data_IF_591132812662
#
_entry.id   IF_591132812662
#
_cell.length_a   1.000
_cell.length_b   1.000
_cell.length_c   1.000
_cell.angle_alpha   90.00
_cell.angle_beta   90.00
_cell.angle_gamma   90.00
#
_symmetry.space_group_name_H-M   'P 1'
#
loop_
_entity.id
_entity.type
_entity.pdbx_description
1 polymer ?
#
# COMPACT_ATOMS: atom_id res chain seq x y z
N UNK A 1 20.21 6.30 -8.27
CA UNK A 1 18.64 5.85 -8.03
C UNK A 1 18.44 5.12 -8.34
N UNK A 2 17.35 4.03 -7.86
CA UNK A 2 16.90 2.92 -8.35
C UNK A 2 15.97 2.81 -9.46
N UNK A 3 15.52 4.04 -9.80
CA UNK A 3 14.46 4.24 -10.80
C UNK A 3 14.79 3.42 -12.07
N UNK A 4 15.50 3.34 -12.44
CA UNK A 4 15.92 2.81 -13.95
C UNK A 4 15.74 0.78 -13.73
N UNK A 5 15.82 0.48 -12.81
CA UNK A 5 16.12 -0.87 -12.55
C UNK A 5 15.76 -2.01 -11.60
N UNK A 6 15.76 -0.99 -10.61
CA UNK A 6 15.54 -1.96 -9.27
C UNK A 6 13.87 -1.83 -8.76
N UNK A 7 12.89 -2.08 -10.26
CA UNK A 7 11.16 -1.73 -9.01
C UNK A 7 10.85 -3.07 -9.22
N UNK A 8 9.53 -3.68 -8.32
CA UNK A 8 9.30 -4.61 -8.08
C UNK A 8 7.86 -4.56 -8.21
N UNK A 9 7.06 -6.02 -7.98
CA UNK A 9 5.62 -5.68 -7.58
C UNK A 9 5.89 -6.51 -6.78
N UNK A 10 5.10 -6.03 -5.55
CA UNK A 10 4.93 -7.00 -3.93
C UNK A 10 3.66 -7.25 -4.16
N UNK A 11 3.26 -9.12 -4.44
CA UNK A 11 1.31 -9.28 -3.95
C UNK A 11 1.33 -9.37 -2.65
N UNK A 12 -0.16 -8.64 -2.39
CA UNK A 12 -0.70 -8.58 -1.28
C UNK A 12 -2.42 -9.16 -1.61
N UNK A 13 -2.49 -10.13 -0.67
CA UNK A 13 -3.87 -9.84 -0.50
C UNK A 13 -5.02 -8.73 0.33
N UNK A 14 -4.02 -8.07 1.24
CA UNK A 14 -5.05 -7.17 1.46
C UNK A 14 -3.40 -6.11 2.42
N UNK A 15 -3.67 -4.88 3.01
CA UNK A 15 -3.14 -4.15 3.76
C UNK A 15 -3.51 -3.30 4.93
N UNK A 16 -2.29 -2.96 6.38
CA UNK A 16 -3.48 -2.60 7.11
C UNK A 16 -3.16 -1.21 7.66
N UNK A 17 -4.32 -0.68 8.36
CA UNK A 17 -3.96 1.08 8.59
C UNK A 17 -4.55 0.82 10.10
N UNK A 18 -4.26 1.64 11.03
CA UNK A 18 -4.27 1.47 12.05
C UNK A 18 -4.67 3.17 13.08
N UNK A 19 -5.87 2.92 13.73
CA UNK A 19 -6.35 4.28 14.67
C UNK A 19 -6.04 4.55 15.66
N UNK A 20 -6.61 5.75 16.02
CA UNK A 20 -6.85 5.26 17.77
C UNK A 20 -4.92 6.01 18.23
N UNK A 21 -5.45 6.23 19.67
CA UNK A 21 -4.13 6.98 20.25
C UNK A 21 -4.02 5.89 21.62
N UNK A 22 -4.40 5.24 21.78
CA UNK A 22 -4.47 3.81 22.85
C UNK A 22 -4.04 2.22 22.03
N UNK A 23 -2.88 1.80 22.82
CA UNK A 23 -3.09 0.31 22.48
C UNK A 23 -4.09 -0.52 22.92
N UNK A 24 -4.56 -1.57 22.40
CA UNK A 24 -4.38 -1.93 21.09
C UNK A 24 -5.47 -0.87 20.10
N UNK A 25 -4.61 -0.29 19.11
CA UNK A 25 -5.51 0.68 18.17
C UNK A 25 -6.30 -0.40 17.64
N UNK A 26 -7.31 0.44 16.72
CA UNK A 26 -8.40 -0.11 16.02
C UNK A 26 -7.28 -0.66 14.66
N UNK A 27 -7.50 -1.74 14.08
CA UNK A 27 -6.71 -2.23 13.04
C UNK A 27 -7.92 -2.47 12.34
N UNK A 28 -7.55 -1.80 10.78
CA UNK A 28 -8.45 -2.04 9.34
C UNK A 28 -7.70 -2.79 8.02
N UNK A 29 -8.40 -3.23 8.00
CA UNK A 29 -8.26 -4.67 6.32
C UNK A 29 -8.73 -3.78 5.40
N UNK A 30 -7.55 -3.47 4.06
CA UNK A 30 -8.02 -2.65 3.11
C UNK A 30 -7.93 -3.97 1.96
N UNK A 31 -8.55 -4.05 0.95
CA UNK A 31 -8.58 -5.12 -0.08
C UNK A 31 -9.14 -4.18 -1.70
N UNK A 32 -8.75 -4.54 -2.44
CA UNK A 32 -9.04 -4.01 -3.85
C UNK A 32 -9.99 -4.48 -4.10
N UNK A 33 -11.08 -3.96 -4.62
CA UNK A 33 -12.10 -4.48 -4.76
C UNK A 33 -12.46 -5.39 -6.13
N UNK A 34 -13.22 -6.31 -6.12
CA UNK A 34 -13.60 -7.33 -7.21
C UNK A 34 -11.72 -7.98 -7.82
N UNK A 35 -11.42 -7.82 -6.74
CA UNK A 35 -9.83 -8.63 -7.45
C UNK A 35 -9.41 -9.84 -6.50
N UNK A 36 -9.04 -10.61 -6.46
CA UNK A 36 -8.06 -11.56 -5.37
C UNK A 36 -7.23 -11.26 -4.79
N UNK A 37 -6.11 -10.38 -5.28
CA UNK A 37 -4.71 -9.61 -4.70
C UNK A 37 -4.93 -8.72 -5.31
N UNK A 38 -3.72 -8.04 -4.60
CA UNK A 38 -3.45 -6.09 -5.45
C UNK A 38 -1.74 -6.74 -5.61
N UNK A 39 -1.01 -5.89 -6.48
CA UNK A 39 0.15 -5.70 -6.20
C UNK A 39 0.49 -4.62 -5.71
N UNK A 40 1.61 -4.21 -5.12
CA UNK A 40 2.16 -2.68 -4.83
C UNK A 40 3.60 -2.05 -5.09
N UNK A 41 3.28 -1.37 -5.57
CA UNK A 41 4.88 -1.12 -6.57
C UNK A 41 5.91 -0.70 -5.39
N UNK A 42 6.95 -1.54 -5.40
CA UNK A 42 8.41 -1.79 -4.82
C UNK A 42 9.69 -1.43 -5.62
N UNK A 43 10.60 -1.02 -4.49
CA UNK A 43 11.80 -1.32 -5.14
C UNK A 43 12.80 -1.72 -4.32
N UNK A 44 13.75 -2.09 -5.06
CA UNK A 44 14.48 -2.98 -3.85
C UNK A 44 16.25 -3.34 -4.52
N UNK A 45 16.69 -3.92 -3.32
CA UNK A 45 18.53 -3.52 -3.89
C UNK A 45 19.01 -4.93 -3.39
N UNK A 46 19.90 -4.92 -3.98
CA UNK A 46 20.98 -5.80 -3.34
C UNK A 46 21.31 -5.83 -2.22
N UNK A 47 22.52 -6.81 -1.43
CA UNK A 47 22.85 -6.61 -0.03
C UNK A 47 24.33 -6.63 -0.85
N UNK A 48 25.37 -5.89 0.47
CA UNK A 48 26.25 -5.99 -0.06
C UNK A 48 27.42 -6.70 0.87
N UNK A 49 28.33 -7.69 0.07
CA UNK A 49 28.90 -8.49 1.19
C UNK A 49 27.84 -10.04 1.68
N UNK A 50 27.53 -9.93 2.80
CA UNK A 50 27.22 -10.74 3.36
C UNK A 50 25.43 -10.20 3.89
N UNK A 51 25.19 -9.27 3.96
CA UNK A 51 23.62 -9.01 3.56
C UNK A 51 23.21 -9.12 2.84
N UNK A 52 21.33 -9.52 2.97
CA UNK A 52 20.65 -9.91 2.35
C UNK A 52 19.73 -8.65 1.35
N UNK A 53 19.36 -8.90 0.24
CA UNK A 53 18.57 -8.22 -0.64
C UNK A 53 17.44 -7.66 0.10
N UNK A 54 17.25 -6.29 0.40
CA UNK A 54 16.29 -5.56 0.78
C UNK A 54 15.09 -5.02 -0.43
N UNK A 55 14.31 -5.04 0.25
CA UNK A 55 13.34 -4.10 -0.57
C UNK A 55 12.16 -3.32 0.14
N UNK A 56 11.27 -2.06 -0.66
CA UNK A 56 10.43 -1.35 0.34
C UNK A 56 9.22 -1.25 -0.50
N UNK A 57 8.18 -1.22 -0.07
CA UNK A 57 7.00 -1.31 -0.73
C UNK A 57 6.63 0.60 -0.83
N UNK A 58 6.18 1.36 -1.76
CA UNK A 58 6.12 3.09 -2.33
C UNK A 58 4.86 3.41 -1.61
N UNK A 59 4.79 5.16 -0.97
CA UNK A 59 4.05 5.39 -0.37
C UNK A 59 3.47 6.32 -0.84
N UNK A 60 2.07 6.92 -0.84
CA UNK A 60 1.69 7.98 -1.97
C UNK A 60 0.75 8.64 -0.80
N UNK A 61 -0.18 9.97 -1.59
CA UNK A 61 -0.96 10.32 -0.36
C UNK A 61 -2.04 9.95 -0.82
N UNK A 62 -3.25 9.41 0.25
CA UNK A 62 -3.96 8.63 0.65
C UNK A 62 -5.57 8.47 -0.54
N UNK A 63 -5.61 7.39 -0.65
CA UNK A 63 -7.50 7.49 -2.17
C UNK A 63 -8.05 7.98 -1.15
N UNK A 64 -9.30 8.63 -1.89
CA UNK A 64 -10.44 8.52 -0.66
C UNK A 64 -10.72 8.05 0.57
N UNK A 65 -10.73 6.53 -0.17
CA UNK A 65 -10.76 5.31 1.05
C UNK A 65 -10.37 5.04 2.06
N UNK A 66 -8.60 5.69 1.89
CA UNK A 66 -8.22 5.72 3.28
C UNK A 66 -7.82 6.90 4.25
N UNK A 67 -8.44 7.94 3.24
CA UNK A 67 -7.82 9.06 4.28
C UNK A 67 -8.32 9.56 5.38
N UNK A 68 -9.55 8.95 5.52
CA UNK A 68 -10.36 8.40 7.07
C UNK A 68 -9.33 8.14 8.02
N UNK A 69 -8.75 6.95 7.17
CA UNK A 69 -7.69 6.10 8.24
C UNK A 69 -6.24 6.25 8.54
N UNK A 70 -5.85 7.20 7.10
CA UNK A 70 -4.32 7.34 7.62
C UNK A 70 -4.22 8.35 6.25
N UNK A 71 -2.73 9.44 6.43
CA UNK A 71 -2.46 10.31 5.58
C UNK A 71 -1.77 10.11 4.64
N UNK A 72 -0.76 8.58 4.69
CA UNK A 72 -0.44 7.85 3.45
C UNK A 72 -0.70 6.61 3.40
N UNK A 73 -0.10 5.82 2.16
CA UNK A 73 -0.78 4.60 1.84
C UNK A 73 -0.16 3.93 0.69
N UNK A 74 -0.11 2.95 0.76
CA UNK A 74 0.78 2.01 0.03
C UNK A 74 0.52 1.93 -1.46
N UNK A 75 1.37 2.10 -2.23
CA UNK A 75 1.01 2.43 -3.82
C UNK A 75 0.67 1.20 -4.48
N UNK A 76 -0.88 0.95 -4.69
CA UNK A 76 -1.23 -0.03 -5.19
C UNK A 76 -1.79 -0.17 -6.77
N UNK A 77 -0.88 -1.20 -7.80
CA UNK A 77 -1.16 -0.85 -9.18
C UNK A 77 -2.52 -1.72 -9.95
N UNK A 78 -3.11 -0.88 -10.55
CA UNK A 78 -3.80 -2.63 -11.13
C UNK A 78 -3.36 -2.55 -12.21
N UNK A 79 -3.83 -3.89 -12.59
CA UNK A 79 -2.83 -5.44 -13.63
C UNK A 79 -2.44 -4.46 -14.91
N UNK A 80 -3.22 -3.45 -15.19
CA UNK A 80 -2.87 -3.05 -16.67
C UNK A 80 -1.84 -1.77 -16.57
N UNK A 81 -1.40 -1.31 -15.45
CA UNK A 81 -0.15 -0.79 -15.02
C UNK A 81 1.05 -1.03 -14.26
N UNK A 82 0.59 -2.93 -14.20
CA UNK A 82 2.02 -3.55 -13.34
C UNK A 82 3.52 -3.45 -14.29
N UNK A 83 3.09 -3.89 -15.69
CA UNK A 83 4.52 -3.49 -16.68
C UNK A 83 4.80 -2.45 -16.89
N UNK A 84 4.06 -1.22 -16.83
CA UNK A 84 4.41 -0.04 -16.87
C UNK A 84 4.89 0.53 -15.70
N UNK A 85 4.74 0.24 -14.99
CA UNK A 85 5.98 0.08 -13.88
C UNK A 85 7.29 -0.60 -13.49
N UNK A 86 7.49 -1.73 -14.20
CA UNK A 86 8.38 -2.75 -13.95
C UNK A 86 9.37 -2.16 -15.04
N UNK A 87 8.82 -2.13 -16.27
CA UNK A 87 9.82 -1.54 -17.23
C UNK A 87 9.82 0.14 -17.51
N UNK A 88 8.58 0.67 -16.44
CA UNK A 88 9.05 2.48 -16.90
C UNK A 88 8.56 2.59 -18.06
N UNK A 89 7.26 2.04 -18.76
CA UNK A 89 6.81 2.75 -19.72
C UNK A 89 6.00 3.58 -19.63
N UNK A 90 5.92 4.26 -18.76
CA UNK A 90 4.93 5.56 -18.48
C UNK A 90 5.61 6.87 -17.23
N UNK A 91 5.47 7.64 -17.08
CA UNK A 91 6.04 8.72 -15.72
C UNK A 91 5.55 7.98 -14.65
N UNK A 92 6.43 8.10 -13.65
CA UNK A 92 6.19 7.36 -12.47
C UNK A 92 5.27 8.44 -11.50
N UNK A 93 5.22 9.79 -11.99
CA UNK A 93 4.01 10.38 -11.16
C UNK A 93 2.91 9.67 -11.67
N UNK A 94 2.72 8.97 -13.03
CA UNK A 94 1.20 8.61 -13.51
C UNK A 94 1.10 7.50 -13.03
N UNK A 95 2.16 6.86 -12.49
CA UNK A 95 1.70 5.37 -11.38
C UNK A 95 1.75 5.83 -9.95
N UNK A 96 2.41 6.22 -9.49
CA UNK A 96 2.62 6.45 -8.00
C UNK A 96 1.21 7.35 -7.18
N UNK A 97 0.34 7.17 -7.60
CA UNK A 97 -0.73 7.58 -7.03
C UNK A 97 -1.66 6.94 -6.34
N UNK A 98 -2.47 7.41 -5.95
CA UNK A 98 -3.98 6.72 -5.10
C UNK A 98 -4.97 6.40 -6.21
N UNK A 99 -5.63 5.14 -6.20
CA UNK A 99 -7.04 5.10 -6.56
C UNK A 99 -7.62 5.49 -6.46
N UNK A 100 -8.72 6.01 -7.38
CA UNK A 100 -10.11 6.14 -7.29
C UNK A 100 -10.64 6.24 -6.60
N UNK A 101 -12.18 6.72 -5.69
CA UNK A 101 -12.91 6.19 -4.69
C UNK A 101 -13.52 5.27 -5.03
N UNK A 102 -13.69 4.09 -4.37
CA UNK A 102 -14.42 2.94 -4.45
C UNK A 102 -13.21 2.05 -5.32
N UNK A 103 -12.51 2.00 -5.37
CA UNK A 103 -11.08 1.28 -5.88
C UNK A 103 -10.80 -0.08 -4.42
N UNK A 104 -11.10 0.32 -3.23
CA UNK A 104 -10.97 -0.43 -1.83
C UNK A 104 -11.85 -0.47 -1.12
N UNK A 105 -12.08 -1.46 -0.83
CA UNK A 105 -13.41 -1.77 0.65
C UNK A 105 -12.40 -1.52 1.68
N UNK A 106 -12.44 -1.25 2.90
CA UNK A 106 -12.61 -1.72 3.89
C UNK A 106 -13.40 -2.39 5.37
N UNK A 107 -12.38 -3.32 6.03
CA UNK A 107 -13.34 -3.94 6.78
C UNK A 107 -12.54 -3.70 8.21
N UNK A 108 -12.87 -3.44 9.32
CA UNK A 108 -12.91 -2.67 10.29
C UNK A 108 -12.48 -4.80 11.22
N UNK A 109 -11.24 -5.23 11.45
CA UNK A 109 -11.09 -6.02 11.79
C UNK A 109 -10.65 -6.04 13.35
N UNK A 110 -10.34 -5.22 13.99
CA UNK A 110 -10.74 -5.30 15.53
C UNK A 110 -10.81 -3.35 15.85
N UNK A 111 -11.40 -3.13 16.91
CA UNK A 111 -11.74 -1.92 17.25
C UNK A 111 -10.89 -1.37 18.50
N UNK A 112 -10.88 -0.32 18.22
CA UNK A 112 -9.62 -0.01 19.03
C UNK A 112 -9.86 0.17 20.78
N UNK A 113 -8.95 0.44 21.56
CA UNK A 113 -9.36 0.89 23.05
C UNK A 113 -9.99 2.17 23.13
N UNK A 114 -9.62 3.08 22.50
CA UNK A 114 -10.35 3.98 22.50
C UNK A 114 -11.70 4.45 21.65
N UNK A 115 -12.03 3.23 20.82
CA UNK A 115 -13.44 3.42 20.70
C UNK A 115 -14.29 2.14 21.50
N UNK A 116 -13.44 1.36 22.07
CA UNK A 116 -14.18 0.39 22.55
C UNK A 116 -14.61 0.78 24.24
N UNK A 117 -14.10 2.06 24.58
CA UNK A 117 -14.41 3.19 25.75
C UNK A 117 -15.36 4.17 25.32
N UNK A 118 -15.77 3.90 24.06
CA UNK A 118 -16.79 5.34 23.61
C UNK A 118 -18.19 4.91 24.09
N UNK A 119 -18.39 3.78 24.04
CA UNK A 119 -19.83 3.30 24.31
C UNK A 119 -20.79 3.10 25.64
#
# INVERSE_FOLDING_TARGET
RFANSNRCLIPASAFFEFTGNKYPKAKHRFTLKDAAFMAIAGIWREGKGNEAPAFTMLTTSPAPDVELFHDRQVVVLRPTDWAHWIYLTRPEKDLLRPLPEGSLQVETVRPGKDEAGAI
#
